data_IF_440128385845
#
_entry.id   IF_440128385845
#
_cell.length_a   1.000
_cell.length_b   1.000
_cell.length_c   1.000
_cell.angle_alpha   90.00
_cell.angle_beta   90.00
_cell.angle_gamma   90.00
#
_symmetry.space_group_name_H-M   'P 1'
#
loop_
_entity.id
_entity.type
_entity.pdbx_description
1 polymer ?
#
# COMPACT_ATOMS: atom_id res chain seq x y z
N UNK A 1 17.90 -5.38 -6.08
CA UNK A 1 17.40 -5.97 -7.63
C UNK A 1 17.92 -6.87 -8.11
N UNK A 2 16.72 -7.36 -9.08
CA UNK A 2 16.95 -8.76 -9.62
C UNK A 2 18.56 -8.19 -10.67
N UNK A 3 19.02 -9.61 -10.76
CA UNK A 3 20.07 -9.52 -11.41
C UNK A 3 20.44 -9.31 -13.00
N UNK A 4 18.80 -9.23 -13.22
CA UNK A 4 18.60 -9.29 -15.24
C UNK A 4 18.01 -7.63 -15.14
N UNK A 5 17.41 -6.84 -14.07
CA UNK A 5 16.88 -5.45 -14.01
C UNK A 5 18.39 -4.72 -13.97
N UNK A 6 18.25 -3.39 -14.90
CA UNK A 6 18.86 -2.15 -15.25
C UNK A 6 18.46 -1.47 -13.90
N UNK A 7 19.40 -0.25 -13.18
CA UNK A 7 18.32 0.61 -12.52
C UNK A 7 18.89 1.58 -12.95
N UNK A 8 18.00 3.03 -12.88
CA UNK A 8 18.15 4.05 -13.99
C UNK A 8 19.25 4.94 -13.16
N UNK A 9 19.93 5.07 -14.22
CA UNK A 9 20.69 6.29 -13.62
C UNK A 9 20.16 7.42 -13.37
N UNK A 10 20.59 7.95 -11.77
CA UNK A 10 19.66 9.42 -11.59
C UNK A 10 20.07 10.75 -12.29
N UNK A 11 21.40 10.65 -13.42
CA UNK A 11 21.86 11.61 -13.91
C UNK A 11 21.65 12.09 -15.39
N UNK A 12 21.86 10.43 -15.68
CA UNK A 12 21.61 10.31 -17.19
C UNK A 12 20.06 9.28 -17.81
N UNK A 13 19.77 9.10 -16.97
CA UNK A 13 18.12 8.20 -17.46
C UNK A 13 18.40 6.82 -18.15
N UNK A 14 19.33 6.32 -17.84
CA UNK A 14 20.53 5.01 -18.67
C UNK A 14 20.41 3.87 -17.62
N UNK A 15 20.02 3.02 -18.17
CA UNK A 15 20.01 1.90 -17.46
C UNK A 15 21.18 0.96 -16.96
N UNK A 16 22.16 1.43 -15.85
CA UNK A 16 23.46 0.85 -15.10
C UNK A 16 22.81 -0.60 -14.96
N UNK A 17 23.57 -1.43 -15.01
CA UNK A 17 23.54 -2.98 -14.83
C UNK A 17 24.78 -3.19 -14.39
N UNK A 18 24.90 -3.20 -12.69
CA UNK A 18 25.29 -3.63 -11.80
C UNK A 18 25.97 -4.97 -12.01
N UNK A 19 26.35 -6.06 -11.88
CA UNK A 19 26.38 -7.31 -12.21
C UNK A 19 25.36 -8.30 -12.34
N UNK A 20 24.63 -7.98 -14.16
CA UNK A 20 23.60 -8.83 -14.35
C UNK A 20 24.46 -10.21 -15.42
N UNK A 21 23.68 -11.19 -14.99
CA UNK A 21 24.02 -12.17 -15.81
C UNK A 21 23.71 -12.56 -16.96
N UNK A 22 23.05 -10.88 -17.87
CA UNK A 22 22.60 -10.70 -19.30
C UNK A 22 24.10 -10.39 -19.89
N UNK A 23 25.25 -9.69 -19.35
CA UNK A 23 26.38 -9.51 -19.38
C UNK A 23 27.42 -10.40 -19.64
N UNK A 24 27.30 -11.69 -19.22
CA UNK A 24 27.95 -12.92 -19.10
C UNK A 24 27.88 -13.51 -20.65
N UNK A 25 29.29 -13.77 -21.10
CA UNK A 25 29.51 -14.12 -22.83
C UNK A 25 28.00 -15.86 -23.35
N UNK A 26 27.31 -15.68 -23.81
CA UNK A 26 26.23 -16.95 -24.13
C UNK A 26 25.02 -16.43 -23.68
N UNK A 27 25.02 -15.44 -22.61
CA UNK A 27 23.69 -15.17 -21.97
C UNK A 27 22.84 -13.86 -22.45
N UNK A 28 23.00 -13.18 -23.38
CA UNK A 28 22.93 -12.38 -23.72
C UNK A 28 21.59 -12.26 -24.65
N UNK A 29 20.74 -13.49 -24.70
CA UNK A 29 19.40 -13.49 -24.91
C UNK A 29 18.32 -12.93 -23.35
N UNK A 30 19.18 -13.14 -22.34
CA UNK A 30 18.43 -12.32 -21.43
C UNK A 30 17.89 -10.97 -21.35
N UNK A 31 18.66 -10.12 -21.75
CA UNK A 31 18.16 -8.90 -22.15
C UNK A 31 16.90 -8.71 -22.87
N UNK A 32 16.29 -9.87 -23.88
CA UNK A 32 15.12 -9.69 -24.26
C UNK A 32 14.26 -10.24 -23.41
N UNK A 33 14.63 -10.45 -22.15
CA UNK A 33 14.00 -11.10 -20.92
C UNK A 33 12.95 -9.77 -19.97
N UNK A 34 14.45 -9.09 -20.30
CA UNK A 34 14.18 -8.04 -19.42
C UNK A 34 12.97 -7.33 -19.46
N UNK A 35 12.05 -6.88 -20.27
CA UNK A 35 11.22 -6.16 -20.27
C UNK A 35 9.87 -6.85 -19.29
N UNK A 36 9.31 -8.44 -19.27
CA UNK A 36 8.67 -9.17 -18.71
C UNK A 36 9.32 -9.03 -17.11
N UNK A 37 10.68 -8.76 -16.44
CA UNK A 37 10.83 -9.01 -15.66
C UNK A 37 10.75 -7.62 -14.54
N UNK A 38 11.19 -6.51 -16.01
CA UNK A 38 10.30 -4.96 -15.33
C UNK A 38 9.40 -4.90 -14.76
N UNK A 39 8.38 -5.32 -15.51
CA UNK A 39 6.88 -5.53 -15.47
C UNK A 39 6.63 -6.64 -14.14
N UNK A 40 7.23 -7.44 -14.20
CA UNK A 40 6.44 -8.22 -13.06
C UNK A 40 7.12 -7.55 -11.94
N UNK A 41 8.17 -7.29 -11.83
CA UNK A 41 9.12 -6.34 -10.53
C UNK A 41 7.82 -4.77 -10.54
N UNK A 42 7.33 -4.21 -11.34
CA UNK A 42 6.69 -3.19 -10.86
C UNK A 42 5.77 -3.96 -10.30
N UNK A 43 4.70 -4.66 -10.34
CA UNK A 43 3.53 -5.58 -10.43
C UNK A 43 3.62 -5.79 -8.54
N UNK A 44 4.72 -6.67 -8.42
CA UNK A 44 5.02 -7.06 -7.31
C UNK A 44 5.22 -5.97 -6.19
N UNK A 45 6.49 -5.52 -7.09
CA UNK A 45 7.43 -4.30 -5.80
C UNK A 45 6.76 -2.95 -5.56
N UNK A 46 5.88 -2.10 -6.63
CA UNK A 46 5.32 -1.00 -6.49
C UNK A 46 4.15 -1.22 -6.07
N UNK A 47 3.34 -2.48 -6.04
CA UNK A 47 2.18 -2.58 -5.55
C UNK A 47 1.82 -3.25 -4.25
N UNK A 48 2.68 -3.55 -3.37
CA UNK A 48 3.05 -4.32 -2.30
C UNK A 48 2.17 -3.95 -1.04
N UNK A 49 2.17 -2.59 -0.97
CA UNK A 49 1.58 -2.06 0.21
C UNK A 49 0.04 -1.76 0.06
N UNK A 50 -0.68 -2.01 -1.06
CA UNK A 50 -2.08 -2.27 -1.50
C UNK A 50 -2.48 -3.81 -0.83
N UNK A 51 -1.33 -4.44 -1.63
CA UNK A 51 -1.50 -6.06 -1.48
C UNK A 51 -1.53 -6.05 -0.24
N UNK A 52 -0.60 -5.79 1.01
CA UNK A 52 -0.80 -6.07 2.36
C UNK A 52 -1.93 -5.21 3.12
N UNK A 53 -2.41 -3.96 2.57
CA UNK A 53 -3.32 -3.76 3.37
C UNK A 53 -4.70 -4.23 3.17
N UNK A 54 -4.98 -4.81 2.13
CA UNK A 54 -6.17 -5.91 1.62
C UNK A 54 -6.26 -7.33 2.53
N UNK A 55 -4.79 -7.47 2.08
CA UNK A 55 -4.48 -9.12 2.79
C UNK A 55 -4.85 -9.40 4.27
N UNK A 56 -3.80 -7.83 4.82
CA UNK A 56 -4.18 -7.71 6.65
C UNK A 56 -5.51 -7.27 7.26
N UNK A 57 -6.58 -6.66 6.20
CA UNK A 57 -7.90 -6.33 6.49
C UNK A 57 -8.31 -7.82 6.31
N UNK A 58 -8.22 -8.55 5.65
CA UNK A 58 -9.07 -9.95 5.60
C UNK A 58 -8.92 -10.76 6.58
N UNK A 59 -7.35 -11.24 6.81
CA UNK A 59 -6.67 -11.50 7.91
C UNK A 59 -7.95 -11.10 9.38
N UNK A 60 -7.69 -10.00 9.55
CA UNK A 60 -7.78 -9.05 10.45
C UNK A 60 -9.30 -9.52 11.01
N UNK A 61 -10.21 -9.44 9.79
CA UNK A 61 -11.78 -10.02 9.74
C UNK A 61 -11.70 -10.91 10.37
N UNK A 62 -10.94 -11.86 9.82
CA UNK A 62 -11.45 -13.54 10.05
C UNK A 62 -10.89 -13.70 11.50
N UNK A 63 -10.74 -12.79 12.22
CA UNK A 63 -10.07 -13.14 13.83
C UNK A 63 -10.48 -12.45 14.58
N UNK A 64 -11.60 -10.88 14.11
CA UNK A 64 -12.40 -11.06 14.93
C UNK A 64 -13.84 -11.38 14.42
N UNK A 65 -14.45 -12.07 14.16
CA UNK A 65 -15.40 -13.57 13.96
C UNK A 65 -15.95 -12.61 12.70
N UNK A 66 -15.92 -12.16 12.06
CA UNK A 66 -16.21 -12.15 10.46
C UNK A 66 -15.81 -12.79 9.11
N UNK A 67 -15.51 -14.04 8.86
CA UNK A 67 -15.20 -15.27 8.17
C UNK A 67 -16.04 -14.79 6.95
N UNK A 68 -15.00 -14.29 5.41
CA UNK A 68 -15.77 -14.13 4.44
C UNK A 68 -16.67 -13.29 3.99
N UNK A 69 -16.77 -11.88 5.06
CA UNK A 69 -16.63 -10.49 4.68
C UNK A 69 -16.38 -9.87 3.05
N UNK A 70 -16.12 -10.41 2.22
CA UNK A 70 -16.24 -9.42 0.79
C UNK A 70 -16.05 -8.17 0.84
N UNK A 71 -16.48 -7.75 1.53
CA UNK A 71 -16.97 -6.12 1.83
C UNK A 71 -15.47 -5.44 2.42
N UNK A 72 -14.79 -6.07 3.15
CA UNK A 72 -13.86 -6.26 3.95
C UNK A 72 -12.49 -5.18 3.54
N UNK A 73 -12.32 -5.79 2.09
CA UNK A 73 -10.77 -5.82 1.28
C UNK A 73 -11.09 -4.65 0.42
N UNK A 74 -12.26 -4.90 0.19
CA UNK A 74 -12.85 -3.50 -0.71
C UNK A 74 -12.73 -2.17 -0.08
N UNK A 75 -13.14 -1.63 1.51
CA UNK A 75 -13.47 -0.70 2.21
C UNK A 75 -11.51 -0.41 2.74
N UNK A 76 -11.28 -1.49 2.63
CA UNK A 76 -10.04 -1.14 3.17
C UNK A 76 -9.02 -0.63 2.18
N UNK A 77 -9.01 -1.32 0.77
CA UNK A 77 -8.42 -0.58 -0.15
C UNK A 77 -8.80 0.43 -0.78
N UNK A 78 -10.25 0.95 -0.18
CA UNK A 78 -10.93 2.33 -0.73
C UNK A 78 -10.39 3.79 0.22
N UNK A 79 -10.41 3.21 1.38
CA UNK A 79 -9.26 3.90 2.21
C UNK A 79 -8.28 3.85 2.50
N UNK A 80 -7.27 3.48 1.93
CA UNK A 80 -5.74 3.07 1.37
C UNK A 80 -5.74 4.18 0.54
N UNK A 81 -6.72 4.43 -0.62
CA UNK A 81 -6.46 4.94 -1.60
C UNK A 81 -6.70 6.28 -1.17
N UNK A 82 -7.87 6.91 -0.33
CA UNK A 82 -8.31 7.99 -0.46
C UNK A 82 -7.03 8.56 0.53
N UNK A 83 -5.88 8.11 1.10
CA UNK A 83 -5.04 8.74 2.44
C UNK A 83 -3.98 9.44 1.40
N UNK A 84 -3.98 8.62 0.07
CA UNK A 84 -2.92 8.90 -1.13
C UNK A 84 -3.05 10.09 -1.41
N UNK A 85 -1.79 10.74 -1.78
CA UNK A 85 -2.01 12.26 -2.48
C UNK A 85 -1.72 12.36 -4.28
N UNK A 86 -3.05 12.40 -4.95
CA UNK A 86 -3.44 12.35 -5.97
C UNK A 86 -2.78 12.92 -6.89
N UNK A 87 -1.23 13.76 -6.51
CA UNK A 87 -0.72 15.28 -6.88
C UNK A 87 0.85 14.83 -7.06
N UNK A 88 1.59 14.62 -8.33
CA UNK A 88 2.96 14.68 -7.79
C UNK A 88 3.85 15.97 -8.67
N UNK A 89 4.78 16.72 -8.07
CA UNK A 89 5.50 17.99 -9.05
C UNK A 89 6.62 17.92 -9.43
N UNK A 90 7.07 17.50 -10.35
CA UNK A 90 8.25 17.14 -10.64
C UNK A 90 8.92 18.54 -11.46
N UNK A 91 10.22 18.66 -11.27
CA UNK A 91 11.08 20.34 -11.96
C UNK A 91 11.50 19.64 -12.82
N UNK A 92 10.92 20.10 -14.64
CA UNK A 92 11.70 20.10 -15.74
C UNK A 92 13.54 20.52 -15.41
N UNK A 93 13.96 20.26 -16.37
CA UNK A 93 15.49 20.35 -16.51
C UNK A 93 15.34 22.43 -16.90
N UNK A 94 14.14 22.74 -17.32
CA UNK A 94 14.31 24.65 -17.33
C UNK A 94 13.84 25.02 -15.89
N UNK A 95 13.73 24.45 -14.87
CA UNK A 95 13.85 24.89 -13.60
C UNK A 95 12.13 25.23 -13.18
N UNK A 96 11.45 25.04 -13.77
CA UNK A 96 9.57 25.26 -13.90
C UNK A 96 9.39 23.81 -13.15
N UNK A 97 8.33 24.09 -12.09
CA UNK A 97 7.39 22.69 -11.40
C UNK A 97 6.55 22.97 -11.71
N UNK A 98 6.43 21.37 -12.58
CA UNK A 98 5.25 21.00 -13.56
C UNK A 98 4.40 20.12 -12.14
N UNK A 99 3.05 20.47 -11.67
CA UNK A 99 2.37 19.63 -11.31
C UNK A 99 1.27 18.87 -11.93
N UNK A 100 1.66 17.39 -11.51
CA UNK A 100 0.76 16.39 -12.94
C UNK A 100 -0.31 16.08 -11.40
N UNK A 101 -1.73 16.39 -11.82
CA UNK A 101 -2.51 15.59 -10.99
C UNK A 101 -3.13 14.11 -11.26
N UNK A 102 -3.95 13.54 -10.76
CA UNK A 102 -4.74 12.20 -11.13
C UNK A 102 -3.31 11.35 -10.95
N UNK A 103 -1.97 11.20 -10.48
CA UNK A 103 -0.69 10.40 -10.54
C UNK A 103 -0.80 9.86 -9.27
N UNK A 104 -0.57 8.71 -8.83
CA UNK A 104 -0.46 7.82 -7.70
C UNK A 104 1.23 7.32 -7.88
N UNK A 105 1.73 8.53 -6.94
CA UNK A 105 3.59 8.22 -6.70
C UNK A 105 3.43 6.79 -6.38
N UNK A 106 5.11 5.83 -6.96
CA UNK A 106 4.92 4.10 -6.14
C UNK A 106 5.29 4.69 -5.00
N UNK A 107 5.95 5.45 -4.75
CA UNK A 107 6.35 5.92 -3.09
C UNK A 107 5.21 5.39 -2.22
N UNK A 108 4.28 5.58 -2.31
CA UNK A 108 2.94 5.37 -1.28
C UNK A 108 2.51 3.98 -1.56
N UNK A 109 3.07 3.17 -2.82
CA UNK A 109 2.10 1.67 -3.04
C UNK A 109 3.25 0.93 -2.77
N UNK A 110 4.62 0.93 -2.84
CA UNK A 110 5.62 0.23 -2.64
C UNK A 110 6.01 -0.16 -1.05
N UNK A 111 7.05 -0.61 -0.90
CA UNK A 111 7.46 -1.34 0.06
C UNK A 111 7.52 -0.11 1.39
N UNK A 112 7.75 1.30 0.74
CA UNK A 112 7.61 2.63 1.94
C UNK A 112 6.30 3.00 1.68
N UNK A 113 5.13 2.35 1.36
CA UNK A 113 3.99 2.72 2.14
C UNK A 113 3.13 1.32 2.93
N UNK A 114 4.20 0.61 2.73
CA UNK A 114 3.93 -1.06 3.72
C UNK A 114 3.11 -0.57 5.14
N UNK A 115 4.02 0.70 6.15
CA UNK A 115 3.25 0.24 7.12
C UNK A 115 2.15 1.33 7.28
N UNK A 116 1.84 1.90 6.39
CA UNK A 116 0.78 2.97 6.17
C UNK A 116 -0.40 1.50 5.51
N UNK A 117 -0.38 1.18 4.72
CA UNK A 117 -0.89 -0.47 4.32
C UNK A 117 -1.61 -1.25 5.32
N UNK A 118 -0.63 -1.46 6.43
CA UNK A 118 -0.41 -2.73 7.63
C UNK A 118 -1.66 -1.73 8.43
N UNK A 119 -1.21 -0.34 8.79
CA UNK A 119 -1.84 0.30 9.98
C UNK A 119 -3.57 0.57 9.68
N UNK A 120 -3.44 1.36 8.36
CA UNK A 120 -4.99 1.18 7.99
C UNK A 120 -5.69 0.35 7.46
N UNK A 121 -5.49 -1.11 7.42
CA UNK A 121 -6.01 -2.13 7.17
C UNK A 121 -6.58 -2.56 8.35
N UNK A 122 -5.90 -2.86 9.26
CA UNK A 122 -6.35 -2.87 10.72
C UNK A 122 -7.65 -1.56 11.22
N UNK A 123 -7.00 -0.53 10.76
CA UNK A 123 -8.05 0.41 11.77
C UNK A 123 -9.48 0.77 11.32
N UNK A 124 -9.52 0.74 9.48
CA UNK A 124 -10.00 0.41 8.84
C UNK A 124 -11.19 -1.05 8.67
N UNK A 125 -10.85 -1.87 9.35
CA UNK A 125 -11.52 -3.12 9.36
C UNK A 125 -12.66 -2.87 10.51
N UNK A 126 -11.61 -2.50 11.40
CA UNK A 126 -11.90 -2.42 13.17
C UNK A 126 -13.08 -1.15 13.07
N UNK A 127 -13.06 -0.50 12.29
CA UNK A 127 -14.37 0.65 12.30
C UNK A 127 -15.46 0.45 11.60
N UNK A 128 -14.90 -0.32 10.50
CA UNK A 128 -16.10 -0.74 9.33
C UNK A 128 -16.85 -1.82 10.45
N UNK A 129 -16.13 -3.13 10.85
CA UNK A 129 -16.79 -4.15 11.96
C UNK A 129 -17.91 -4.12 13.23
N UNK A 130 -16.97 -2.71 13.96
CA UNK A 130 -17.87 -2.11 14.75
C UNK A 130 -19.07 -1.43 14.14
N UNK A 131 -19.19 -0.81 12.75
CA UNK A 131 -20.30 0.11 12.43
C UNK A 131 -21.49 -0.95 11.97
N UNK A 132 -20.91 -1.97 11.25
CA UNK A 132 -22.22 -3.61 11.13
C UNK A 132 -22.50 -4.15 12.21
N UNK A 133 -21.44 -4.48 12.97
CA UNK A 133 -21.70 -5.51 14.50
C UNK A 133 -23.02 -3.75 15.41
N UNK A 134 -23.15 -2.70 15.18
CA UNK A 134 -23.53 -1.95 15.58
C UNK A 134 -25.02 -2.18 15.63
N UNK A 135 -25.51 -2.64 14.13
CA UNK A 135 -26.53 -2.89 13.56
C UNK A 135 -27.56 -1.22 13.49
N UNK A 136 -27.21 -0.76 14.19
CA UNK A 136 -28.04 1.19 13.78
C UNK A 136 -28.01 1.47 12.33
N UNK A 137 -27.39 1.14 11.09
CA UNK A 137 -26.78 1.65 9.69
C UNK A 137 -27.65 0.74 8.90
N UNK A 138 -27.96 -0.76 9.13
CA UNK A 138 -28.80 -1.91 8.25
C UNK A 138 -29.76 -0.98 7.74
N UNK A 139 -29.94 -1.02 6.56
CA UNK A 139 -30.71 -0.97 5.87
C UNK A 139 -32.09 -2.32 5.51
N UNK A 140 -33.05 -2.32 6.42
CA UNK A 140 -33.80 -3.45 5.95
C UNK A 140 -34.55 -3.29 4.81
N UNK A 141 -34.55 -3.78 3.97
CA UNK A 141 -35.67 -3.87 2.72
C UNK A 141 -36.64 -5.34 3.18
N UNK A 142 -37.72 -5.05 2.35
CA UNK A 142 -38.93 -6.17 2.45
C UNK A 142 -38.47 -7.46 2.14
N UNK A 143 -39.04 -8.08 2.37
CA UNK A 143 -38.42 -9.95 2.43
C UNK A 143 -38.46 -10.23 1.00
N UNK A 144 -39.22 -9.35 0.03
CA UNK A 144 -39.98 -9.54 -1.52
C UNK A 144 -38.29 -9.15 -2.20
N UNK A 145 -37.23 -9.13 -1.54
CA UNK A 145 -35.87 -8.40 -2.55
C UNK A 145 -34.78 -9.65 -2.01
N UNK A 146 -34.49 -10.23 -3.29
CA UNK A 146 -33.22 -11.29 -3.00
C UNK A 146 -32.15 -11.00 -1.95
N UNK A 147 -31.65 -12.08 -1.17
CA UNK A 147 -30.64 -11.94 -0.01
C UNK A 147 -29.66 -11.41 -0.63
N UNK A 148 -28.90 -11.06 -1.69
CA UNK A 148 -27.38 -10.99 -1.71
C UNK A 148 -27.56 -9.68 -2.31
N UNK A 149 -28.68 -9.07 -2.79
CA UNK A 149 -29.19 -7.28 -2.64
C UNK A 149 -29.63 -6.66 -1.07
N UNK A 150 -30.25 -7.66 -0.21
CA UNK A 150 -30.27 -6.90 0.92
C UNK A 150 -29.30 -6.95 1.16
N UNK A 151 -28.37 -7.88 1.52
CA UNK A 151 -26.78 -7.79 1.93
C UNK A 151 -25.93 -6.68 1.43
N UNK A 152 -26.15 -6.31 0.42
CA UNK A 152 -24.93 -4.87 -0.40
C UNK A 152 -25.50 -3.96 0.05
N UNK A 153 -26.93 -3.66 0.46
CA UNK A 153 -27.57 -3.02 1.35
C UNK A 153 -27.54 -2.21 2.32
N UNK A 154 -27.41 -3.46 3.35
CA UNK A 154 -27.23 -3.43 4.78
C UNK A 154 -25.49 -2.84 5.07
N UNK A 155 -24.73 -3.16 3.92
CA UNK A 155 -23.16 -2.81 4.21
C UNK A 155 -22.73 -1.32 3.40
N UNK A 156 -23.87 -0.70 2.73
CA UNK A 156 -23.60 0.32 2.12
C UNK A 156 -23.18 1.51 2.90
N UNK A 157 -23.96 1.97 4.24
CA UNK A 157 -23.82 3.06 5.03
C UNK A 157 -22.69 2.85 5.65
N UNK A 158 -22.30 1.93 7.27
CA UNK A 158 -21.08 0.77 7.10
C UNK A 158 -20.13 1.95 6.22
N UNK A 159 -19.82 0.75 5.09
CA UNK A 159 -18.92 1.29 4.02
C UNK A 159 -18.97 3.19 3.94
N UNK A 160 -19.86 3.73 3.16
CA UNK A 160 -19.54 5.32 3.31
C UNK A 160 -19.37 5.90 4.98
N UNK A 161 -19.74 5.73 5.79
CA UNK A 161 -19.05 6.41 6.65
C UNK A 161 -17.43 5.77 7.82
N UNK A 162 -17.13 4.88 6.57
CA UNK A 162 -15.76 4.20 7.38
C UNK A 162 -14.95 4.90 6.38
N UNK A 163 -15.16 5.13 4.84
CA UNK A 163 -14.67 5.78 4.21
C UNK A 163 -13.81 7.79 4.48
N UNK A 164 -15.87 7.96 4.62
CA UNK A 164 -15.58 9.41 4.88
C UNK A 164 -14.81 9.37 6.34
N UNK A 165 -14.79 8.57 7.63
CA UNK A 165 -14.51 9.05 8.58
C UNK A 165 -12.22 8.54 8.13
N UNK A 166 -11.91 8.26 7.81
CA UNK A 166 -10.63 7.94 7.04
C UNK A 166 -10.58 9.10 6.41
N UNK A 167 -11.72 9.59 5.21
CA UNK A 167 -11.28 10.77 4.58
C UNK A 167 -10.67 12.06 5.23
N UNK A 168 -11.49 12.13 6.59
CA UNK A 168 -11.58 12.98 7.32
C UNK A 168 -10.50 13.31 8.18
N UNK A 169 -9.41 12.18 8.80
CA UNK A 169 -8.58 11.84 8.86
C UNK A 169 -7.80 12.36 7.90
N UNK A 170 -7.45 11.94 7.17
CA UNK A 170 -6.59 12.43 5.79
C UNK A 170 -6.93 14.15 5.99
N UNK A 171 -7.74 14.49 5.70
CA UNK A 171 -7.91 16.00 5.51
C UNK A 171 -7.14 16.67 6.81
N UNK A 172 -7.54 16.08 8.13
CA UNK A 172 -6.85 16.87 9.52
C UNK A 172 -5.30 16.75 9.10
N UNK A 173 -4.67 15.40 8.68
CA UNK A 173 -3.46 15.79 8.17
C UNK A 173 -2.80 17.00 7.29
N UNK A 174 -3.49 16.68 6.35
CA UNK A 174 -3.42 17.53 5.40
C UNK A 174 -3.31 19.04 5.84
N UNK A 175 -4.16 19.55 6.65
CA UNK A 175 -4.48 20.94 6.94
C UNK A 175 -3.12 21.17 7.90
N UNK A 176 -2.46 20.53 8.45
CA UNK A 176 -0.94 20.39 9.24
C UNK A 176 0.26 20.70 7.87
N UNK A 177 -0.10 20.14 6.84
CA UNK A 177 0.87 19.95 5.53
C UNK A 177 1.38 18.98 5.42
N UNK A 178 1.18 18.24 6.42
CA UNK A 178 1.84 16.53 6.25
C UNK A 178 0.34 15.41 5.32
N UNK A 179 0.79 14.26 4.95
CA UNK A 179 0.25 13.33 4.79
C UNK A 179 0.60 12.51 5.63
N UNK A 180 -0.41 11.32 5.89
CA UNK A 180 -0.72 10.47 6.85
C UNK A 180 0.71 9.36 6.31
N UNK A 181 1.40 9.55 5.23
CA UNK A 181 2.55 8.53 5.13
C UNK A 181 3.79 9.42 5.81
N UNK A 182 3.82 10.87 5.74
CA UNK A 182 4.74 11.77 6.44
C UNK A 182 4.36 11.27 8.03
N UNK A 183 3.62 11.20 8.44
CA UNK A 183 3.39 10.90 9.92
C UNK A 183 3.88 9.36 10.60
N UNK A 184 3.66 8.74 9.74
CA UNK A 184 3.93 7.36 9.74
C UNK A 184 5.26 7.26 9.34
N UNK A 185 5.78 7.87 8.61
CA UNK A 185 7.29 7.82 8.37
C UNK A 185 8.21 8.47 8.92
N UNK A 186 7.79 9.60 9.87
CA UNK A 186 8.40 10.56 10.86
C UNK A 186 8.07 9.55 12.14
N UNK A 187 7.28 8.63 12.63
CA UNK A 187 7.25 8.02 13.39
C UNK A 187 8.02 6.57 13.36
N UNK A 188 8.06 6.14 12.10
CA UNK A 188 9.27 4.98 12.00
C UNK A 188 10.45 5.26 12.16
N UNK A 189 10.73 6.56 11.70
CA UNK A 189 12.27 7.14 11.16
C UNK A 189 13.53 6.90 11.92
N UNK A 190 13.20 6.77 13.78
CA UNK A 190 13.80 6.05 14.71
C UNK A 190 14.23 4.37 14.83
N UNK A 191 13.14 4.01 14.52
CA UNK A 191 13.12 2.46 13.60
C UNK A 191 13.99 2.21 12.93
N UNK A 192 13.98 2.86 11.61
CA UNK A 192 15.07 2.76 10.37
C UNK A 192 16.17 3.04 10.73
N UNK A 193 16.18 4.17 11.33
CA UNK A 193 17.78 4.57 11.93
C UNK A 193 19.00 3.57 12.94
N UNK A 194 17.77 2.97 13.56
CA UNK A 194 18.63 2.08 14.72
C UNK A 194 18.80 0.73 13.07
N UNK A 195 17.77 0.43 12.87
CA UNK A 195 17.81 -0.90 11.77
C UNK A 195 18.87 -0.66 10.61
N UNK A 196 19.18 0.61 9.97
CA UNK A 196 20.23 0.62 8.79
C UNK A 196 21.86 0.68 9.44
N UNK A 197 21.42 1.26 11.12
CA UNK A 197 23.36 0.97 11.54
C UNK A 197 23.74 -0.71 11.71
N UNK A 198 25.56 -0.77 11.34
CA UNK A 198 25.79 -1.90 11.10
C UNK A 198 25.18 -2.76 12.45
N UNK A 199 24.96 -2.68 13.71
CA UNK A 199 24.81 -3.31 14.99
C UNK A 199 23.48 -3.78 14.78
N UNK A 200 22.18 -2.49 14.39
CA UNK A 200 21.46 -2.89 14.04
C UNK A 200 20.75 -3.68 13.06
N UNK A 201 21.84 -3.80 11.96
CA UNK A 201 21.66 -4.93 10.83
C UNK A 201 21.70 -6.09 11.32
N UNK A 202 22.70 -6.47 12.31
CA UNK A 202 23.32 -7.90 12.30
C UNK A 202 22.20 -8.57 13.46
N UNK A 203 21.45 -7.42 14.60
CA UNK A 203 20.51 -8.02 15.40
C UNK A 203 18.79 -8.26 14.75
N UNK A 204 18.60 -7.63 13.66
CA UNK A 204 17.81 -7.90 13.29
C UNK A 204 17.46 -9.36 12.18
N UNK A 205 18.71 -9.26 11.60
CA UNK A 205 19.18 -10.95 10.82
C UNK A 205 18.88 -11.78 12.14
N UNK A 206 19.75 -11.56 13.14
CA UNK A 206 19.39 -12.42 13.78
C UNK A 206 18.16 -13.16 14.69
N UNK A 207 17.61 -11.84 15.06
CA UNK A 207 15.75 -11.71 15.44
C UNK A 207 15.13 -12.56 14.26
N UNK A 208 15.34 -12.57 13.02
CA UNK A 208 14.55 -13.03 11.97
C UNK A 208 15.15 -14.43 11.45
N UNK A 209 16.08 -14.85 11.53
CA UNK A 209 17.07 -16.55 11.74
C UNK A 209 16.16 -17.11 13.06
N UNK A 210 16.24 -16.22 14.34
CA UNK A 210 15.44 -16.91 15.19
C UNK A 210 13.90 -17.63 15.52
N UNK A 211 13.53 -16.25 14.72
CA UNK A 211 11.44 -16.50 14.22
C UNK A 211 11.62 -17.35 13.13
N UNK A 212 12.13 -17.76 12.69
CA UNK A 212 12.52 -19.11 11.50
C UNK A 212 12.40 -19.80 11.50
N UNK A 213 13.06 -20.52 12.87
CA UNK A 213 13.38 -21.67 13.22
C UNK A 213 12.03 -21.73 14.53
#
# INVERSE_FOLDING_TARGET
ALPICGVPDPKTGELIYYVSLANVPGFGWLHSLNPIFTTANYGCMNFMAVAICVLVAMHYAENIGHPNDKTVPAVALASFVTLINTSASTTTEAGETVTISNVVASSYTSATGLFVGLIVGILTTLLYVKLVDSGKLKISLPDSVPPNVSQSFAVLFPTIITILCVSIVGYICSMFGLTMFDVIKTVMAPVEKIMTGLPGYIVVVLIMQLLWW
#
